data_IF_485087239420
#
_entry.id   IF_485087239420
#
_cell.length_a   1.000
_cell.length_b   1.000
_cell.length_c   1.000
_cell.angle_alpha   90.00
_cell.angle_beta   90.00
_cell.angle_gamma   90.00
#
_symmetry.space_group_name_H-M   'P 1'
#
loop_
_entity.id
_entity.type
_entity.pdbx_description
1 polymer ?
#
# COMPACT_ATOMS: atom_id res chain seq x y z
N UNK A 1 -6.12 17.41 -67.15
CA UNK A 1 -6.48 16.63 -66.27
C UNK A 1 -5.88 16.43 -64.88
N UNK A 2 -6.10 17.15 -64.21
CA UNK A 2 -4.69 17.36 -62.85
C UNK A 2 -5.16 17.76 -61.70
N UNK A 3 -5.04 17.07 -60.45
CA UNK A 3 -5.76 17.59 -59.10
C UNK A 3 -6.87 16.96 -58.45
N UNK A 4 -6.63 15.40 -58.27
CA UNK A 4 -7.55 14.86 -56.88
C UNK A 4 -6.88 13.65 -56.60
N UNK A 5 -5.26 14.11 -56.07
CA UNK A 5 -4.95 12.86 -55.32
C UNK A 5 -4.39 13.24 -54.35
N UNK A 6 -4.03 14.89 -54.21
CA UNK A 6 -3.03 15.63 -53.53
C UNK A 6 -3.47 16.00 -51.47
N UNK A 7 -4.68 15.68 -51.30
CA UNK A 7 -5.72 16.24 -50.50
C UNK A 7 -5.89 15.38 -49.88
N UNK A 8 -5.82 13.68 -50.20
CA UNK A 8 -5.71 12.50 -49.04
C UNK A 8 -4.64 12.32 -48.49
N UNK A 9 -3.68 12.74 -48.55
CA UNK A 9 -2.37 12.48 -47.58
C UNK A 9 -2.28 13.61 -46.88
N UNK A 10 -2.51 14.59 -46.96
CA UNK A 10 -2.49 16.25 -45.78
C UNK A 10 -3.59 15.47 -45.11
N UNK A 11 -4.54 15.00 -44.61
CA UNK A 11 -4.82 14.66 -43.58
C UNK A 11 -5.13 13.62 -42.86
N UNK A 12 -4.17 12.85 -43.51
CA UNK A 12 -3.36 11.39 -42.41
C UNK A 12 -2.31 11.89 -41.95
N UNK A 13 -1.19 13.00 -42.13
CA UNK A 13 -0.35 13.34 -41.46
C UNK A 13 -0.72 14.34 -40.15
N UNK A 14 -2.34 14.74 -40.26
CA UNK A 14 -2.30 15.51 -39.03
C UNK A 14 -2.84 15.14 -37.94
N UNK A 15 -3.63 13.66 -38.65
CA UNK A 15 -4.21 12.52 -37.37
C UNK A 15 -3.28 11.67 -36.68
N UNK A 16 -2.42 11.78 -36.96
CA UNK A 16 -0.91 10.78 -36.24
C UNK A 16 -0.46 11.76 -35.60
N UNK A 17 -0.19 12.80 -36.01
CA UNK A 17 0.23 13.98 -34.76
C UNK A 17 -0.47 14.06 -33.33
N UNK A 18 -1.97 13.76 -33.46
CA UNK A 18 -2.68 14.07 -32.17
C UNK A 18 -2.73 12.77 -31.93
N UNK A 19 -2.70 11.93 -32.29
CA UNK A 19 -2.75 10.23 -31.40
C UNK A 19 -1.84 10.24 -30.43
N UNK A 20 -0.25 10.28 -30.93
CA UNK A 20 0.76 10.22 -30.34
C UNK A 20 1.10 11.46 -28.70
N UNK A 21 0.30 12.68 -29.21
CA UNK A 21 0.33 13.71 -28.20
C UNK A 21 -0.89 13.29 -26.76
N UNK A 22 -1.71 12.50 -26.98
CA UNK A 22 -2.83 11.81 -26.05
C UNK A 22 -2.28 10.49 -25.08
N UNK A 23 -0.83 9.92 -25.59
CA UNK A 23 -0.47 8.92 -24.98
C UNK A 23 0.36 9.05 -24.12
N UNK A 24 1.15 10.62 -23.77
CA UNK A 24 2.00 10.66 -23.06
C UNK A 24 1.99 11.57 -21.98
N UNK A 25 0.63 12.17 -21.75
CA UNK A 25 0.40 12.59 -20.78
C UNK A 25 -0.87 12.34 -19.61
N UNK A 26 -1.26 10.73 -19.86
CA UNK A 26 -1.98 9.93 -18.62
C UNK A 26 -1.27 8.43 -18.92
N UNK A 27 -0.09 9.01 -18.05
CA UNK A 27 0.41 7.89 -16.98
C UNK A 27 -0.02 8.19 -16.00
N UNK A 28 -1.34 7.80 -15.24
CA UNK A 28 -1.65 8.37 -13.80
C UNK A 28 -0.23 7.46 -13.39
N UNK A 29 0.52 8.41 -12.61
CA UNK A 29 1.10 7.58 -11.81
C UNK A 29 0.13 7.42 -10.65
N UNK A 30 -0.77 6.73 -10.66
CA UNK A 30 -1.31 6.07 -9.26
C UNK A 30 -0.60 5.16 -9.34
N UNK A 31 0.32 5.28 -8.03
CA UNK A 31 1.14 4.45 -7.29
C UNK A 31 -0.52 4.30 -6.04
N UNK A 32 -1.57 3.76 -6.45
CA UNK A 32 -2.56 3.56 -5.80
C UNK A 32 -1.79 2.52 -4.84
N UNK A 33 -1.28 2.97 -3.58
CA UNK A 33 -0.96 2.20 -2.57
C UNK A 33 -2.33 1.53 -2.33
N UNK A 34 -2.60 0.17 -3.09
CA UNK A 34 -3.68 -0.77 -2.19
C UNK A 34 -3.36 -0.60 -0.89
N UNK A 35 -4.37 0.08 -0.29
CA UNK A 35 -4.74 0.00 1.43
C UNK A 35 -4.57 -1.65 1.51
N UNK A 36 -3.13 -1.16 2.47
CA UNK A 36 -3.46 -2.77 3.49
C UNK A 36 -4.79 -3.15 3.58
N UNK A 37 -5.08 -4.61 3.33
CA UNK A 37 -6.39 -5.55 3.44
C UNK A 37 -6.56 -5.13 5.10
N UNK A 38 -7.20 -4.78 5.75
CA UNK A 38 -8.11 -4.08 6.90
C UNK A 38 -8.67 -5.52 7.31
N UNK A 39 -7.77 -6.69 8.08
CA UNK A 39 -7.73 -7.79 8.34
C UNK A 39 -8.72 -7.90 8.76
N UNK A 40 -9.78 -9.07 8.22
CA UNK A 40 -11.12 -9.97 8.96
C UNK A 40 -11.20 -9.92 10.43
N UNK A 41 -9.65 -9.61 11.08
CA UNK A 41 -9.29 -10.67 11.87
C UNK A 41 -9.86 -9.27 13.34
N UNK A 42 -10.25 -8.49 12.99
CA UNK A 42 -10.54 -7.52 13.67
C UNK A 42 -11.73 -7.85 14.12
N UNK A 43 -12.95 -8.23 13.88
CA UNK A 43 -14.15 -9.11 13.86
C UNK A 43 -14.15 -9.89 14.84
N UNK A 44 -12.83 -10.72 15.00
CA UNK A 44 -12.79 -12.27 15.47
C UNK A 44 -12.13 -11.70 16.09
N UNK A 45 -11.14 -10.79 16.65
CA UNK A 45 -10.14 -10.33 17.96
C UNK A 45 -11.40 -9.87 18.85
N UNK A 46 -12.30 -9.13 18.46
CA UNK A 46 -13.76 -8.64 18.86
C UNK A 46 -14.48 -9.32 19.90
N UNK A 47 -14.44 -10.37 18.71
CA UNK A 47 -15.49 -11.66 19.77
C UNK A 47 -14.45 -12.46 20.43
N UNK A 48 -13.47 -12.60 20.48
CA UNK A 48 -12.43 -13.22 21.48
C UNK A 48 -12.55 -12.30 23.09
N UNK A 49 -12.85 -10.92 23.07
CA UNK A 49 -13.10 -10.05 24.13
C UNK A 49 -11.78 -9.15 23.68
N UNK A 50 -10.88 -8.82 23.24
CA UNK A 50 -10.08 -8.09 22.86
C UNK A 50 -10.90 -6.68 22.68
N UNK A 51 -10.09 -5.76 23.69
CA UNK A 51 -10.61 -4.19 23.74
C UNK A 51 -10.05 -3.16 22.54
N UNK A 52 -10.08 -2.91 21.63
CA UNK A 52 -9.52 -2.00 21.29
C UNK A 52 -9.08 -0.92 21.77
N UNK A 53 -7.58 -0.53 22.05
CA UNK A 53 -7.80 0.78 22.63
C UNK A 53 -8.20 2.04 22.14
N UNK A 54 -8.62 2.94 22.66
CA UNK A 54 -8.90 4.33 22.17
C UNK A 54 -7.58 5.54 22.29
N UNK A 55 -8.51 6.11 20.72
CA UNK A 55 -6.82 6.52 20.44
C UNK A 55 -5.53 5.90 19.33
N UNK A 56 -5.31 4.94 19.05
CA UNK A 56 -4.82 3.90 18.85
C UNK A 56 -3.36 4.51 19.00
N UNK A 57 -2.55 4.58 20.30
CA UNK A 57 -1.18 4.91 20.68
C UNK A 57 -0.60 3.98 20.13
N UNK A 58 0.57 4.65 18.92
CA UNK A 58 1.52 3.48 18.09
C UNK A 58 2.28 2.91 19.83
N UNK A 59 2.41 1.83 19.46
CA UNK A 59 2.90 1.09 20.97
C UNK A 59 4.63 1.61 20.73
N UNK A 60 4.85 2.53 22.23
CA UNK A 60 6.65 2.45 22.16
C UNK A 60 7.19 1.16 22.24
N UNK A 61 8.57 1.54 21.49
CA UNK A 61 9.33 0.79 21.16
C UNK A 61 10.56 0.21 22.40
N UNK A 62 10.31 -0.87 22.74
CA UNK A 62 11.47 -1.59 23.83
C UNK A 62 12.10 -2.86 23.53
N UNK A 63 13.31 -2.80 24.22
CA UNK A 63 14.38 -4.16 24.06
C UNK A 63 14.50 -4.51 25.53
N UNK A 64 14.04 -6.01 25.40
CA UNK A 64 14.33 -7.57 26.61
C UNK A 64 15.12 -8.10 25.86
N UNK A 65 15.29 -8.48 27.05
CA UNK A 65 16.56 -9.72 27.04
C UNK A 65 15.18 -11.35 27.03
N UNK A 66 15.51 -12.23 26.70
CA UNK A 66 14.64 -13.27 26.60
C UNK A 66 15.24 -14.17 27.30
N UNK A 67 15.15 -15.42 27.35
CA UNK A 67 14.96 -16.58 28.37
C UNK A 67 16.19 -16.69 28.02
N UNK A 68 17.07 -17.19 27.04
CA UNK A 68 18.62 -17.03 26.54
C UNK A 68 19.34 -16.01 26.82
N UNK A 69 19.03 -14.21 27.04
CA UNK A 69 19.59 -13.72 27.40
C UNK A 69 20.08 -12.34 26.57
N UNK A 70 19.13 -12.99 25.19
CA UNK A 70 19.18 -12.66 23.71
C UNK A 70 18.92 -10.80 23.58
N UNK A 71 18.62 -10.58 23.21
CA UNK A 71 18.06 -8.80 22.60
C UNK A 71 17.45 -9.19 21.71
N UNK A 72 15.85 -8.87 21.99
CA UNK A 72 14.60 -8.75 21.35
C UNK A 72 14.13 -7.59 21.36
N UNK A 73 13.84 -6.68 19.97
CA UNK A 73 12.96 -5.39 20.53
C UNK A 73 11.55 -4.99 19.32
N UNK A 74 10.99 -4.89 19.69
CA UNK A 74 9.54 -5.15 19.29
C UNK A 74 9.65 -4.18 17.75
N UNK A 75 10.47 -3.63 17.40
CA UNK A 75 10.32 -2.32 16.30
C UNK A 75 11.24 -3.91 14.93
N UNK A 76 11.36 -4.80 15.50
CA UNK A 76 12.29 -6.12 14.45
C UNK A 76 10.63 -6.85 14.08
N UNK A 77 9.64 -6.36 14.30
CA UNK A 77 8.25 -7.70 14.38
C UNK A 77 7.54 -6.46 13.92
N UNK A 78 7.72 -5.33 13.05
CA UNK A 78 6.79 -4.77 12.61
C UNK A 78 5.91 -5.48 11.41
N UNK A 79 5.11 -4.86 10.66
CA UNK A 79 4.61 -5.72 10.15
C UNK A 79 3.20 -7.29 10.33
N UNK A 80 3.96 -7.45 11.46
CA UNK A 80 3.24 -9.12 11.64
C UNK A 80 1.90 -8.38 12.65
N UNK A 81 1.20 -9.49 13.34
CA UNK A 81 0.40 -9.19 14.32
C UNK A 81 1.62 -9.78 15.59
N UNK A 82 1.51 -9.09 16.79
CA UNK A 82 2.04 -9.43 17.85
C UNK A 82 1.44 -9.86 18.99
N UNK A 83 1.11 -10.84 19.25
CA UNK A 83 1.06 -11.23 20.95
C UNK A 83 1.32 -11.28 22.19
N UNK A 84 1.34 -9.90 22.85
CA UNK A 84 1.85 -9.61 24.05
C UNK A 84 1.41 -9.75 25.24
N UNK A 85 2.05 -10.65 26.23
CA UNK A 85 1.23 -11.46 27.80
C UNK A 85 2.59 -11.22 28.52
N UNK A 86 1.77 -10.58 29.67
CA UNK A 86 2.45 -10.27 30.92
C UNK A 86 2.11 -11.04 31.80
N UNK A 87 3.08 -11.77 32.66
CA UNK A 87 2.87 -12.76 34.12
C UNK A 87 3.92 -12.49 34.59
N UNK A 88 3.80 -13.32 35.96
CA UNK A 88 4.82 -13.21 37.01
C UNK A 88 4.69 -14.53 37.78
N UNK A 89 6.15 -15.09 38.10
CA UNK A 89 5.94 -16.65 38.86
C UNK A 89 5.58 -16.50 40.43
N UNK A 90 5.81 -15.25 41.28
CA UNK A 90 5.82 -15.35 42.55
C UNK A 90 6.62 -15.38 43.56
#
# INVERSE_FOLDING_TARGET
MTSNRQNLKQCARGLTALALGCILLASPTSVLSAGRETLHLDSELESLGFIKLQNDPKAPDFTLQDVSGKSVRLADHRGKIVFLTFWTTW
#
